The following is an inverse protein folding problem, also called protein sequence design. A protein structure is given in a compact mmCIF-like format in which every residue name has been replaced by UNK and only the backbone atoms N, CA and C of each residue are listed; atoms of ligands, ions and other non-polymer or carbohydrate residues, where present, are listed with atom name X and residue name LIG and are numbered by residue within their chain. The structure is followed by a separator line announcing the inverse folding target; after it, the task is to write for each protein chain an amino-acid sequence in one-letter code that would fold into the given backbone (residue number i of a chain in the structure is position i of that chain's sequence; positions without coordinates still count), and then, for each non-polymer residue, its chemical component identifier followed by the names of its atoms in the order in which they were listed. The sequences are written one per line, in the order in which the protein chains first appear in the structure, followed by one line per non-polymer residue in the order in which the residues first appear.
data_IF_222967424105
#
_entry.id   IF_222967424105
#
_cell.length_a   1.000
_cell.length_b   1.000
_cell.length_c   1.000
_cell.angle_alpha   90.00
_cell.angle_beta   90.00
_cell.angle_gamma   90.00
#
_symmetry.space_group_name_H-M   'P 1'
#
loop_
_entity.id
_entity.type
_entity.pdbx_description
1 polymer ?
#
# COMPACT_ATOMS: atom_id res chain seq x y z
N UNK A 1 -2.85 -16.61 2.76
CA UNK A 1 -3.09 -17.26 1.59
C UNK A 1 -3.28 -16.02 0.59
N UNK A 2 -2.15 -16.12 -0.61
CA UNK A 2 -2.15 -14.87 -1.44
C UNK A 2 -3.14 -14.51 -2.38
N UNK A 3 -3.57 -13.25 -2.40
CA UNK A 3 -4.43 -12.62 -2.57
C UNK A 3 -4.51 -11.55 -3.65
N UNK A 4 -4.58 -11.78 -5.38
CA UNK A 4 -4.21 -10.81 -5.98
C UNK A 4 -4.67 -10.54 -6.47
N UNK A 5 -4.81 -8.74 -6.71
CA UNK A 5 -5.75 -7.70 -7.37
C UNK A 5 -4.42 -7.34 -8.53
N UNK A 6 -5.27 -7.83 -9.83
CA UNK A 6 -5.07 -7.56 -11.20
C UNK A 6 -3.46 -7.27 -11.42
N UNK A 7 -3.02 -8.70 -11.26
CA UNK A 7 -1.47 -8.78 -11.49
C UNK A 7 -0.38 -8.69 -10.66
N UNK A 8 -0.80 -8.90 -9.24
CA UNK A 8 0.13 -8.60 -8.19
C UNK A 8 0.23 -9.34 -7.47
N UNK A 9 1.10 -10.42 -6.72
CA UNK A 9 1.51 -10.84 -5.74
C UNK A 9 1.81 -9.92 -4.08
N UNK A 10 0.76 -9.26 -4.10
CA UNK A 10 0.53 -8.52 -2.41
C UNK A 10 0.59 -9.42 -1.43
N UNK A 11 1.41 -9.40 -0.82
CA UNK A 11 1.07 -9.96 0.72
C UNK A 11 0.03 -9.04 1.19
N UNK A 12 -0.77 -9.53 2.13
CA UNK A 12 -2.16 -9.07 2.37
C UNK A 12 -1.50 -8.35 3.85
N UNK A 13 -2.05 -7.13 4.07
CA UNK A 13 -1.62 -6.52 5.45
C UNK A 13 -1.46 -7.28 6.63
N UNK A 14 -1.94 -8.20 7.18
CA UNK A 14 -1.97 -9.17 7.90
C UNK A 14 -1.10 -10.02 7.55
N UNK A 15 -0.28 -10.40 6.29
CA UNK A 15 0.72 -11.14 5.87
C UNK A 15 1.98 -10.20 6.61
N UNK A 16 2.01 -8.60 5.72
CA UNK A 16 2.96 -7.87 6.01
C UNK A 16 2.84 -7.69 7.74
N UNK A 17 2.21 -7.63 8.36
CA UNK A 17 2.56 -7.31 9.94
C UNK A 17 2.77 -8.82 10.52
N UNK A 18 3.00 -9.73 9.71
CA UNK A 18 2.81 -11.63 10.68
C UNK A 18 1.53 -11.77 11.21
N UNK A 19 0.77 -11.22 11.03
CA UNK A 19 -0.94 -11.42 11.91
C UNK A 19 -1.66 -12.34 11.60
N UNK A 20 -2.74 -12.66 11.96
CA UNK A 20 -3.76 -14.13 11.37
C UNK A 20 -5.23 -12.48 11.47
N UNK A 21 -5.50 -13.40 10.21
CA UNK A 21 -6.66 -12.44 9.70
C UNK A 21 -7.92 -12.24 11.19
N UNK A 22 -7.73 -13.50 12.14
CA UNK A 22 -8.76 -13.28 12.83
C UNK A 22 -7.70 -12.95 14.21
N UNK A 23 -6.99 -11.97 14.11
CA UNK A 23 -6.00 -11.64 14.81
C UNK A 23 -7.24 -10.28 16.05
N UNK A 24 -6.60 -9.91 17.19
CA UNK A 24 -7.48 -8.92 18.03
C UNK A 24 -6.54 -7.52 17.57
N UNK A 25 -6.91 -6.62 17.77
CA UNK A 25 -7.10 -5.34 17.71
C UNK A 25 -5.47 -5.03 18.69
N UNK A 26 -5.21 -5.91 19.86
CA UNK A 26 -3.88 -5.53 20.42
C UNK A 26 -2.87 -6.61 20.17
N UNK A 27 -3.19 -7.72 19.39
CA UNK A 27 -2.12 -8.61 18.79
C UNK A 27 -1.34 -8.28 17.47
N UNK A 28 -2.42 -7.16 16.76
CA UNK A 28 -2.15 -6.11 15.67
C UNK A 28 -1.20 -4.98 15.86
N UNK A 29 -1.77 -4.64 16.97
CA UNK A 29 -1.02 -3.26 17.67
C UNK A 29 0.31 -4.02 18.63
N UNK A 30 0.75 -5.09 19.22
CA UNK A 30 2.13 -5.65 19.20
C UNK A 30 2.81 -6.22 18.16
N UNK A 31 2.05 -6.23 17.17
CA UNK A 31 2.79 -6.68 15.88
C UNK A 31 3.37 -5.45 14.96
N UNK A 32 2.77 -4.53 14.70
CA UNK A 32 3.32 -3.38 14.44
C UNK A 32 4.35 -2.76 15.42
N UNK A 33 4.35 -2.61 16.26
CA UNK A 33 5.43 -2.14 17.38
C UNK A 33 6.41 -3.04 16.80
N UNK A 34 6.76 -4.60 17.23
CA UNK A 34 7.75 -5.14 16.58
C UNK A 34 8.28 -4.61 15.30
N UNK A 35 7.55 -5.04 14.10
CA UNK A 35 7.69 -4.86 12.41
C UNK A 35 8.60 -3.06 12.61
N UNK A 36 8.35 -2.25 13.15
CA UNK A 36 8.61 -0.83 12.85
C UNK A 36 9.61 -1.30 14.10
N UNK A 37 10.13 -1.78 14.78
CA UNK A 37 11.50 -1.72 15.51
C UNK A 37 12.28 -3.04 14.37
N UNK A 38 11.91 -3.62 13.87
CA UNK A 38 12.64 -4.52 13.19
C UNK A 38 13.11 -3.63 11.95
N UNK A 39 12.57 -2.77 11.01
CA UNK A 39 12.34 -2.35 9.76
C UNK A 39 12.83 -0.83 10.03
N UNK A 40 13.44 -0.47 11.19
CA UNK A 40 13.33 0.99 11.48
C UNK A 40 14.41 1.36 10.55
N UNK A 41 15.02 2.32 9.53
CA UNK A 41 16.12 2.28 8.77
C UNK A 41 17.05 2.77 9.63
N UNK A 42 17.54 3.27 11.04
CA UNK A 42 18.21 3.82 11.67
C UNK A 42 19.02 2.21 11.81
N UNK A 43 18.24 1.38 11.96
CA UNK A 43 19.03 0.24 12.86
C UNK A 43 19.68 -1.10 11.94
N UNK A 44 18.86 -0.36 10.27
CA UNK A 44 19.60 -1.50 9.09
C UNK A 44 20.52 -0.56 8.64
N UNK A 45 21.02 0.44 8.75
CA UNK A 45 22.23 1.19 8.44
C UNK A 45 23.56 0.69 8.78
N UNK A 46 23.10 0.45 10.71
CA UNK A 46 24.42 -0.94 11.20
C UNK A 46 24.54 -2.17 10.42
N UNK A 47 23.73 -2.19 9.64
CA UNK A 47 23.81 -4.07 9.54
C UNK A 47 23.82 -3.72 7.42
N UNK A 48 24.13 -2.52 7.28
CA UNK A 48 24.01 -2.28 5.89
C UNK A 48 25.44 -2.78 5.10
N UNK A 49 26.73 -2.57 5.75
CA UNK A 49 27.87 -2.99 5.62
C UNK A 49 28.02 -4.77 5.48
N UNK A 50 27.16 -5.61 5.23
CA UNK A 50 27.54 -6.90 5.62
C UNK A 50 26.67 -7.53 4.02
N UNK A 51 25.49 -6.98 3.43
CA UNK A 51 24.83 -8.00 2.21
C UNK A 51 24.65 -6.74 1.20
N UNK A 52 25.94 -6.91 0.12
CA UNK A 52 25.06 -6.22 -0.80
C UNK A 52 23.93 -7.01 -1.38
N UNK A 53 22.51 -6.68 -1.32
CA UNK A 53 21.74 -7.20 -1.96
C UNK A 53 20.47 -6.08 -1.75
N UNK A 54 20.17 -5.43 -2.62
CA UNK A 54 18.71 -5.17 -3.54
C UNK A 54 17.95 -4.31 -2.22
N UNK A 55 17.56 -3.13 -2.67
CA UNK A 55 16.13 -2.08 -2.93
C UNK A 55 15.14 -2.49 -1.91
N UNK A 56 15.16 -3.21 -1.27
CA UNK A 56 13.84 -3.51 -0.17
C UNK A 56 14.10 -3.35 1.04
N UNK A 57 14.78 -2.78 1.61
CA UNK A 57 14.64 -2.08 3.09
C UNK A 57 13.76 -1.20 3.07
N UNK A 58 13.72 -0.02 2.29
CA UNK A 58 13.21 1.03 2.60
C UNK A 58 11.84 0.63 2.26
N UNK A 59 11.25 -0.01 1.79
CA UNK A 59 9.96 -0.66 1.01
C UNK A 59 8.90 -1.47 2.34
N UNK A 60 10.14 -2.18 3.04
CA UNK A 60 9.20 -2.70 4.38
C UNK A 60 8.83 -1.68 5.04
N UNK A 61 9.55 -1.36 5.81
CA UNK A 61 8.77 0.14 6.91
C UNK A 61 7.75 0.50 5.64
N UNK A 62 7.81 1.59 4.79
CA UNK A 62 6.58 1.85 4.14
C UNK A 62 5.12 0.84 4.25
N UNK A 63 5.49 -0.40 4.23
CA UNK A 63 4.57 -1.53 3.70
C UNK A 63 4.08 -1.41 4.82
N UNK A 64 4.57 -2.01 5.95
CA UNK A 64 4.25 -2.10 7.49
C UNK A 64 3.32 -0.55 8.09
N UNK A 65 3.88 0.26 7.67
CA UNK A 65 3.28 1.94 8.10
C UNK A 65 1.65 1.37 7.24
N UNK A 66 1.54 1.66 6.03
CA UNK A 66 0.73 0.91 5.44
C UNK A 66 -0.64 0.33 5.54
N UNK A 67 -0.23 -0.82 6.72
CA UNK A 67 -0.53 -2.05 6.80
C UNK A 67 -1.20 -1.53 8.32
N UNK A 68 -0.67 -0.92 9.35
CA UNK A 68 -1.37 -0.30 10.11
C UNK A 68 -2.50 0.74 10.09
N UNK A 69 -2.34 1.82 9.32
CA UNK A 69 -3.28 2.52 8.30
C UNK A 69 -4.22 2.10 8.22
N UNK A 70 -4.71 0.92 7.73
CA UNK A 70 -6.03 0.21 7.47
C UNK A 70 -6.23 -0.49 8.81
N UNK A 71 -5.64 -1.21 9.18
CA UNK A 71 -5.85 -2.66 10.08
C UNK A 71 -5.88 -1.66 11.64
N UNK A 72 -5.72 -0.38 11.82
CA UNK A 72 -5.91 -0.05 13.15
C UNK A 72 -6.84 0.16 13.28
N UNK A 73 -7.81 0.94 12.32
CA UNK A 73 -9.38 1.41 12.20
C UNK A 73 -10.35 0.35 12.25
N UNK A 74 -11.07 0.25 12.70
CA UNK A 74 -11.75 -1.17 13.05
C UNK A 74 -13.04 -0.49 11.34
N UNK A 75 -13.53 0.16 10.98
CA UNK A 75 -14.15 0.65 9.71
C UNK A 75 -13.02 0.10 8.68
N UNK A 76 -12.00 0.76 8.67
CA UNK A 76 -11.19 0.59 7.74
C UNK A 76 -10.96 -0.92 7.04
N UNK A 77 -10.34 -1.76 8.08
CA UNK A 77 -10.54 -3.27 8.42
C UNK A 77 -11.47 -3.68 8.40
N UNK A 78 -12.69 -3.33 8.30
CA UNK A 78 -13.88 -4.13 8.08
C UNK A 78 -14.14 -3.86 6.37
N UNK A 79 -13.93 -2.75 5.71
CA UNK A 79 -13.90 -2.62 4.65
C UNK A 79 -13.16 -3.45 3.49
N UNK A 80 -11.43 -3.24 4.24
CA UNK A 80 -10.55 -4.17 3.81
C UNK A 80 -11.19 -5.62 3.54
N UNK A 81 -11.44 -6.05 4.82
CA UNK A 81 -11.84 -7.45 4.98
C UNK A 81 -13.03 -8.05 3.71
N UNK A 82 -13.91 -7.09 3.57
CA UNK A 82 -14.73 -6.77 2.70
C UNK A 82 -14.53 -7.48 1.32
N UNK A 83 -13.10 -6.38 1.34
CA UNK A 83 -12.37 -6.41 -0.51
C UNK A 83 -11.64 -7.58 -0.48
N UNK A 84 -10.73 -8.34 0.58
CA UNK A 84 -10.53 -9.13 0.81
C UNK A 84 -11.54 -10.54 -0.14
N UNK A 85 -12.30 -10.71 1.11
CA UNK A 85 -13.22 -11.43 0.69
C UNK A 85 -13.82 -11.34 -0.75
N UNK A 86 -14.23 -10.27 -1.61
CA UNK A 86 -14.34 -10.03 -2.90
C UNK A 86 -13.67 -10.73 -3.80
N UNK A 87 -12.15 -10.64 -3.28
CA UNK A 87 -11.31 -11.04 -4.35
C UNK A 87 -11.05 -12.64 -4.16
N UNK A 88 -11.54 -13.03 -2.86
CA UNK A 88 -11.18 -15.05 -2.29
C UNK A 88 -12.49 -15.12 -3.72
N UNK A 89 -13.91 -14.45 -3.77
CA UNK A 89 -14.83 -15.23 -4.33
C UNK A 89 -14.78 -15.15 -5.67
N UNK A 90 -14.04 -14.10 -5.97
CA UNK A 90 -13.39 -13.97 -7.80
C UNK A 90 -12.17 -15.20 -8.04
N UNK A 91 -11.71 -15.44 -7.11
CA UNK A 91 -10.88 -16.70 -7.73
C UNK A 91 -11.99 -17.86 -7.91
N UNK A 92 -12.73 -18.62 -6.82
CA UNK A 92 -13.49 -19.51 -6.91
C UNK A 92 -13.99 -19.04 -8.39
N UNK A 93 -14.96 -18.46 -9.07
CA UNK A 93 -15.64 -17.82 -9.88
C UNK A 93 -14.69 -18.28 -11.44
N UNK A 94 -13.63 -18.36 -10.86
CA UNK A 94 -12.51 -18.30 -12.54
C UNK A 94 -12.52 -19.72 -12.76
N UNK A 95 -12.65 -19.93 -13.92
CA UNK A 95 -11.66 -21.34 -14.90
C UNK A 95 -10.65 -21.28 -14.16
N UNK A 96 -10.04 -22.57 -13.66
CA UNK A 96 -8.64 -22.69 -13.77
C UNK A 96 -8.04 -23.54 -14.66
N UNK A 97 -6.88 -22.45 -15.17
CA UNK A 97 -6.02 -23.11 -16.48
C UNK A 97 -4.97 -23.23 -16.09
N UNK A 98 -4.40 -24.35 -16.48
CA UNK A 98 -2.63 -24.84 -16.14
C UNK A 98 -1.79 -23.94 -17.09
N UNK A 99 -0.61 -23.59 -16.49
CA UNK A 99 0.40 -22.94 -17.44
C UNK A 99 1.04 -23.45 -18.66
N UNK A 100 0.95 -25.34 -18.46
CA UNK A 100 0.78 -25.96 -20.09
C UNK A 100 -0.10 -26.10 -21.04
N UNK A 101 -1.53 -25.30 -21.04
CA UNK A 101 -2.47 -24.69 -21.44
C UNK A 101 -2.34 -23.41 -22.29
N UNK A 102 -1.37 -22.78 -22.06
CA UNK A 102 -0.91 -21.33 -22.34
C UNK A 102 0.10 -21.49 -24.12
N UNK A 103 0.14 -20.93 -24.75
CA UNK A 103 0.64 -21.16 -26.07
C UNK A 103 1.70 -19.93 -25.54
N UNK A 104 2.88 -20.15 -25.84
CA UNK A 104 4.20 -19.12 -25.81
C UNK A 104 4.73 -18.71 -27.15
N UNK A 105 4.62 -17.48 -27.32
CA UNK A 105 5.45 -17.07 -28.27
C UNK A 105 6.99 -15.80 -27.31
N UNK A 106 7.49 -16.03 -28.30
CA UNK A 106 9.00 -15.72 -28.28
C UNK A 106 9.16 -14.59 -29.15
N UNK A 107 9.25 -13.16 -28.93
CA UNK A 107 9.32 -11.92 -29.30
C UNK A 107 10.75 -11.25 -29.14
N UNK A 108 11.72 -10.94 -29.65
CA UNK A 108 12.53 -10.15 -29.95
C UNK A 108 13.42 -9.92 -28.24
N UNK A 109 12.58 -9.31 -27.10
CA UNK A 109 13.12 -8.86 -25.87
C UNK A 109 11.95 -9.15 -24.49
N UNK A 110 11.16 -10.07 -24.74
CA UNK A 110 10.09 -11.28 -24.18
C UNK A 110 9.27 -12.08 -24.08
N UNK A 111 8.87 -12.98 -23.83
CA UNK A 111 7.99 -13.86 -23.63
C UNK A 111 6.78 -13.56 -23.60
N UNK A 112 5.54 -13.81 -24.38
CA UNK A 112 4.55 -13.80 -24.20
C UNK A 112 3.71 -14.88 -24.00
N UNK A 113 2.68 -15.49 -23.04
CA UNK A 113 1.85 -15.97 -22.90
C UNK A 113 0.41 -16.24 -22.79
N UNK A 114 -0.05 -16.58 -23.67
CA UNK A 114 -1.78 -16.61 -24.61
C UNK A 114 -2.23 -17.67 -24.22
N UNK A 115 -3.42 -17.60 -24.06
CA UNK A 115 -4.67 -18.79 -23.97
C UNK A 115 -6.15 -18.27 -24.78
N UNK A 116 -6.71 -18.75 -25.29
CA UNK A 116 -7.60 -18.11 -25.83
C UNK A 116 -9.23 -18.31 -25.00
N UNK A 117 -9.51 -16.82 -24.89
CA UNK A 117 -11.06 -16.28 -24.17
C UNK A 117 -12.17 -17.12 -25.34
N UNK A 118 -13.50 -17.63 -24.46
CA UNK A 118 -14.47 -17.95 -25.54
C UNK A 118 -15.46 -17.13 -26.16
N UNK A 119 -14.84 -15.78 -25.75
CA UNK A 119 -15.44 -14.26 -26.61
C UNK A 119 -14.50 -14.40 -27.87
N UNK A 120 -13.47 -15.16 -28.07
CA UNK A 120 -12.49 -15.02 -29.42
C UNK A 120 -11.17 -14.11 -29.41
N UNK A 121 -11.40 -13.07 -28.20
CA UNK A 121 -10.00 -12.49 -27.96
C UNK A 121 -8.75 -13.37 -26.75
N UNK A 122 -8.05 -12.79 -26.27
CA UNK A 122 -6.82 -13.68 -25.51
C UNK A 122 -6.40 -12.94 -24.25
N UNK A 123 -6.38 -14.17 -23.38
CA UNK A 123 -5.81 -13.52 -22.11
C UNK A 123 -3.79 -13.72 -22.01
N UNK A 124 -3.74 -12.72 -21.97
CA UNK A 124 -2.27 -12.67 -22.13
C UNK A 124 -1.38 -11.87 -21.00
N UNK A 125 -0.29 -12.33 -21.01
CA UNK A 125 0.74 -12.31 -19.83
C UNK A 125 2.11 -12.54 -19.77
N UNK A 126 2.62 -11.32 -20.08
CA UNK A 126 4.14 -11.47 -19.85
C UNK A 126 5.65 -12.29 -19.34
N UNK A 127 6.34 -12.23 -19.70
CA UNK A 127 7.75 -12.43 -18.50
C UNK A 127 8.24 -11.34 -17.93
N UNK A 128 7.63 -10.25 -18.20
CA UNK A 128 7.91 -9.40 -17.33
C UNK A 128 6.76 -8.81 -15.76
N UNK A 129 5.11 -9.49 -16.02
CA UNK A 129 4.69 -9.32 -15.32
C UNK A 129 4.71 -10.96 -14.43
N UNK A 130 4.81 -11.95 -14.76
CA UNK A 130 5.41 -13.18 -14.13
C UNK A 130 6.82 -12.76 -13.63
N UNK A 131 7.61 -11.91 -13.86
CA UNK A 131 8.58 -11.57 -12.38
C UNK A 131 8.29 -10.93 -11.46
N UNK A 132 7.39 -9.93 -11.60
CA UNK A 132 6.72 -9.02 -10.80
C UNK A 132 5.84 -10.23 -9.30
N UNK A 133 5.28 -11.24 -10.06
CA UNK A 133 5.05 -12.35 -9.39
C UNK A 133 5.96 -13.24 -8.80
N UNK A 134 6.95 -13.07 -8.97
CA UNK A 134 7.91 -14.02 -8.63
C UNK A 134 8.47 -14.84 -9.33
N UNK A 135 7.79 -14.83 -10.59
CA UNK A 135 8.75 -16.18 -11.68
C UNK A 135 9.22 -15.84 -12.48
N UNK A 136 10.60 -16.59 -12.87
CA UNK A 136 11.55 -16.17 -14.06
C UNK A 136 11.02 -16.84 -14.90
N UNK A 137 10.76 -16.97 -16.29
CA UNK A 137 10.51 -17.70 -17.24
C UNK A 137 12.04 -18.03 -18.05
N UNK A 138 12.57 -19.08 -18.34
CA UNK A 138 14.11 -19.53 -18.90
C UNK A 138 13.93 -20.29 -19.79
N UNK A 139 14.70 -20.05 -21.17
CA UNK A 139 14.55 -20.83 -22.03
C UNK A 139 15.67 -21.71 -21.92
N UNK A 140 15.19 -23.12 -22.14
CA UNK A 140 16.55 -24.19 -22.33
C UNK A 140 16.50 -25.01 -23.49
N UNK A 141 16.87 -24.58 -24.22
CA UNK A 141 16.39 -25.24 -26.10
C UNK A 141 15.33 -24.81 -26.46
N UNK A 142 14.42 -25.71 -26.65
CA UNK A 142 12.71 -26.10 -26.70
C UNK A 142 11.84 -25.87 -25.46
N UNK A 143 12.26 -25.99 -24.61
CA UNK A 143 11.50 -25.85 -23.52
C UNK A 143 11.72 -24.53 -22.13
N UNK A 144 10.69 -24.11 -21.95
CA UNK A 144 10.88 -23.44 -21.46
C UNK A 144 10.32 -23.78 -19.58
N UNK A 145 11.42 -23.35 -18.91
CA UNK A 145 11.61 -23.73 -17.34
C UNK A 145 11.16 -22.33 -16.87
N UNK A 146 10.01 -22.54 -15.55
CA UNK A 146 9.54 -21.41 -14.68
C UNK A 146 10.94 -21.37 -13.52
N UNK A 147 11.30 -20.54 -13.25
CA UNK A 147 11.56 -20.32 -11.69
C UNK A 147 11.13 -20.02 -10.79
N UNK A 148 10.85 -20.13 -9.87
CA UNK A 148 10.10 -19.48 -8.73
C UNK A 148 10.90 -19.02 -7.81
N UNK A 149 11.24 -17.83 -6.96
CA UNK A 149 12.32 -17.59 -6.18
C UNK A 149 11.56 -17.89 -4.88
N UNK A 150 10.38 -18.05 -4.44
CA UNK A 150 9.51 -18.46 -3.49
C UNK A 150 8.90 -19.89 -3.30
N UNK A 151 9.21 -21.32 -3.07
CA UNK A 151 8.94 -22.28 -2.83
C UNK A 151 7.47 -22.51 -2.65
N UNK A 152 6.48 -21.88 -3.71
CA UNK A 152 4.89 -22.08 -3.00
C UNK A 152 3.89 -21.86 -4.32
N UNK A 153 2.88 -22.71 -4.77
CA UNK A 153 2.31 -22.65 -6.09
C UNK A 153 1.65 -21.26 -6.10
N UNK A 154 1.61 -20.14 -6.76
CA UNK A 154 1.30 -19.37 -7.31
C UNK A 154 -0.33 -19.21 -8.26
N UNK A 155 -1.28 -18.95 -7.93
CA UNK A 155 -2.12 -18.84 -8.86
C UNK A 155 -2.82 -17.74 -9.01
N UNK A 156 -2.61 -17.03 -11.06
CA UNK A 156 -2.58 -16.08 -10.91
C UNK A 156 -4.28 -15.33 -11.84
N UNK A 157 -4.70 -14.21 -11.41
CA UNK A 157 -6.02 -14.15 -12.14
C UNK A 157 -5.39 -13.36 -13.05
N UNK A 158 -6.34 -13.95 -14.43
CA UNK A 158 -6.13 -13.33 -15.98
C UNK A 158 -7.51 -12.81 -16.16
N UNK A 159 -7.75 -11.19 -16.24
CA UNK A 159 -8.51 -10.85 -17.15
C UNK A 159 -8.84 -11.06 -18.49
N UNK A 160 -10.06 -11.13 -19.06
CA UNK A 160 -9.78 -11.05 -20.55
C UNK A 160 -9.88 -9.56 -21.23
N UNK A 161 -9.30 -9.29 -22.15
CA UNK A 161 -9.28 -7.22 -22.44
C UNK A 161 -10.98 -7.21 -23.22
N UNK A 162 -11.38 -8.01 -23.76
CA UNK A 162 -12.51 -7.67 -24.77
C UNK A 162 -13.63 -8.20 -23.99
N UNK A 163 -13.86 -8.71 -22.63
CA UNK A 163 -15.03 -9.40 -22.15
C UNK A 163 -14.74 -9.31 -20.62
N UNK A 164 -15.90 -9.44 -19.53
CA UNK A 164 -16.03 -10.51 -18.40
C UNK A 164 -15.38 -10.92 -17.42
N UNK A 165 -15.09 -12.57 -19.02
CA UNK A 165 -14.33 -13.27 -18.38
C UNK A 165 -13.35 -13.18 -17.90
N UNK A 166 -12.61 -14.34 -16.57
CA UNK A 166 -11.79 -14.28 -15.52
C UNK A 166 -11.30 -15.66 -16.02
N UNK A 167 -10.00 -15.79 -16.08
CA UNK A 167 -9.27 -17.08 -15.36
C UNK A 167 -8.30 -17.38 -14.43
N UNK A 168 -7.86 -18.30 -13.81
CA UNK A 168 -7.10 -18.57 -12.55
C UNK A 168 -5.77 -19.10 -13.53
N UNK A 169 -4.65 -18.53 -13.74
CA UNK A 169 -3.39 -19.22 -13.85
C UNK A 169 -3.34 -19.95 -13.04
N UNK A 170 -3.00 -21.80 -12.64
CA UNK A 170 -2.17 -22.35 -11.39
C UNK A 170 -0.79 -22.54 -12.06
N UNK A 171 0.39 -22.34 -11.49
CA UNK A 171 1.56 -22.28 -11.37
C UNK A 171 1.86 -23.14 -10.26
N UNK A 172 2.55 -24.53 -11.17
CA UNK A 172 3.12 -25.15 -9.90
C UNK A 172 4.49 -25.03 -10.15
N UNK A 173 5.22 -25.44 -9.25
CA UNK A 173 6.86 -25.61 -8.96
C UNK A 173 7.67 -26.28 -10.25
N UNK A 174 6.92 -27.49 -10.80
CA UNK A 174 7.53 -28.68 -11.62
C UNK A 174 6.87 -27.90 -13.07
N UNK A 175 5.97 -26.86 -12.85
CA UNK A 175 6.43 -26.57 -14.33
C UNK A 175 7.01 -26.45 -15.71
N UNK A 176 7.21 -27.44 -16.51
CA UNK A 176 8.09 -27.37 -17.45
C UNK A 176 7.29 -27.41 -18.71
N UNK A 177 7.58 -26.08 -20.01
CA UNK A 177 6.58 -25.77 -20.87
C UNK A 177 7.59 -26.34 -22.06
N UNK A 178 6.96 -27.20 -23.25
CA UNK A 178 7.76 -27.78 -24.57
C UNK A 178 7.08 -27.04 -25.45
N UNK A 179 7.38 -26.65 -26.66
CA UNK A 179 6.95 -25.71 -27.63
C UNK A 179 6.54 -26.80 -28.59
N UNK A 180 5.56 -26.94 -28.76
CA UNK A 180 5.43 -28.18 -29.91
C UNK A 180 4.98 -27.58 -31.26
N UNK A 181 6.02 -27.73 -32.06
CA UNK A 181 5.99 -26.41 -33.50
C UNK A 181 5.36 -27.55 -34.11
N UNK A 182 4.49 -27.20 -34.78
CA UNK A 182 3.05 -27.60 -35.69
C UNK A 182 2.04 -28.70 -35.91
N UNK A 183 0.58 -28.10 -35.80
CA UNK A 183 -0.42 -28.78 -36.60
C UNK A 183 -0.76 -30.24 -36.47
N UNK A 184 -1.80 -30.67 -36.20
CA UNK A 184 -2.65 -31.51 -36.63
C UNK A 184 -3.30 -32.09 -35.58
N UNK A 185 -4.40 -32.09 -35.00
CA UNK A 185 -5.53 -33.40 -34.27
C UNK A 185 -5.60 -34.44 -33.97
N UNK A 186 -5.74 -34.50 -33.05
CA UNK A 186 -6.94 -35.38 -32.38
C UNK A 186 -6.10 -37.37 -32.44
N UNK A 187 -6.70 -37.64 -30.89
CA UNK A 187 -6.41 -39.06 -30.31
C UNK A 187 -5.10 -39.98 -29.69
N UNK A 188 -5.22 -40.30 -28.56
CA UNK A 188 -4.91 -41.42 -28.21
C UNK A 188 -3.32 -41.59 -27.96
N UNK A 189 -3.35 -41.49 -26.65
CA UNK A 189 -2.61 -42.87 -26.33
C UNK A 189 -1.08 -43.71 -25.99
N UNK A 190 -0.97 -43.77 -25.41
CA UNK A 190 0.07 -45.03 -25.27
C UNK A 190 1.32 -44.61 -25.64
N UNK A 191 2.77 -45.65 -24.93
CA UNK A 191 3.02 -45.90 -23.67
C UNK A 191 4.47 -46.34 -23.61
N UNK A 192 4.85 -46.49 -22.04
CA UNK A 192 5.67 -47.42 -22.32
C UNK A 192 7.27 -46.98 -21.26
N UNK A 193 7.75 -47.24 -20.16
CA UNK A 193 8.76 -48.02 -19.30
C UNK A 193 9.80 -47.10 -19.14
N UNK A 194 9.93 -46.77 -17.87
CA UNK A 194 10.40 -47.84 -16.72
C UNK A 194 11.87 -48.67 -17.10
N UNK A 195 13.48 -48.13 -16.52
CA UNK A 195 13.60 -48.80 -15.79
C UNK A 195 15.08 -48.17 -14.66
N UNK A 196 14.60 -49.23 -13.67
CA UNK A 196 15.18 -48.85 -12.58
C UNK A 196 16.82 -49.47 -12.59
N UNK A 197 17.65 -48.30 -11.30
CA UNK A 197 18.76 -49.23 -10.65
C UNK A 197 19.26 -47.76 -9.94
N UNK A 198 19.26 -47.63 -8.16
CA UNK A 198 20.04 -48.27 -7.06
C UNK A 198 21.33 -48.15 -7.25
N UNK A 199 21.01 -46.84 -5.63
CA UNK A 199 22.64 -47.29 -4.80
C UNK A 199 22.99 -46.06 -4.59
N UNK A 200 24.55 -45.63 -3.43
CA UNK A 200 24.48 -44.33 -2.88
C UNK A 200 25.76 -44.43 -2.93
N UNK A 201 26.31 -43.00 -2.01
CA UNK A 201 27.23 -43.11 -0.51
C UNK A 201 27.83 -41.65 -1.00
N UNK A 202 27.44 -40.71 -0.07
CA UNK A 202 28.57 -39.88 0.76
C UNK A 202 29.50 -38.91 0.58
N UNK A 203 29.75 -37.99 1.82
CA UNK A 203 30.46 -36.66 0.78
C UNK A 203 32.31 -36.76 1.36
N UNK A 204 32.31 -35.06 0.46
CA UNK A 204 33.48 -34.87 1.05
C UNK A 204 33.77 -33.53 1.85
N UNK A 205 34.38 -33.49 2.99
CA UNK A 205 34.73 -32.29 4.08
C UNK A 205 36.19 -32.08 3.39
N UNK A 206 36.20 -30.17 3.50
CA UNK A 206 37.90 -30.12 3.28
C UNK A 206 37.59 -28.85 4.09
N UNK A 207 38.47 -29.06 5.67
CA UNK A 207 38.60 -27.63 6.19
C UNK A 207 40.11 -27.55 5.61
N UNK A 208 40.69 -25.58 6.20
CA UNK A 208 41.84 -25.35 7.18
C UNK A 208 41.95 -24.09 6.98
N UNK A 209 41.80 -23.24 8.03
CA UNK A 209 42.94 -22.41 8.93
C UNK A 209 43.24 -21.80 8.02
N UNK A 210 42.82 -19.96 8.43
CA UNK A 210 44.03 -19.42 9.45
C UNK A 210 45.24 -18.49 9.20
N UNK A 211 45.19 -17.50 8.72
CA UNK A 211 46.32 -16.43 9.30
C UNK A 211 46.23 -15.61 9.89
N UNK A 212 47.14 -14.96 10.16
CA UNK A 212 46.67 -13.54 11.66
C UNK A 212 48.08 -12.73 11.30
N UNK A 213 47.47 -11.28 11.57
CA UNK A 213 48.11 -10.25 12.16
C UNK A 213 48.23 -8.96 10.73
N UNK A 214 48.98 -7.67 10.41
CA UNK A 214 48.87 -6.87 12.10
C UNK A 214 48.60 -5.24 11.67
N UNK A 215 48.65 -4.43 12.47
CA UNK A 215 48.97 -3.77 13.17
C UNK A 215 49.00 -2.08 12.19
N UNK A 216 47.84 -1.45 11.97
CA UNK A 216 47.61 -0.02 11.71
C UNK A 216 47.18 1.10 12.16
N UNK A 217 47.59 1.90 12.84
CA UNK A 217 47.04 3.10 13.55
C UNK A 217 46.42 4.35 12.81
N UNK A 218 45.33 4.63 12.57
CA UNK A 218 44.52 5.63 11.87
C UNK A 218 43.81 6.44 12.94
N UNK A 219 44.45 7.73 12.94
CA UNK A 219 44.25 8.66 13.80
C UNK A 219 42.95 9.45 12.87
N UNK A 220 41.35 10.22 13.73
CA UNK A 220 40.29 10.80 12.72
C UNK A 220 39.95 11.57 14.14
N UNK A 221 39.47 12.85 13.96
CA UNK A 221 39.26 14.51 14.26
C UNK A 221 38.43 14.64 14.66
N UNK A 222 37.80 13.23 15.70
CA UNK A 222 35.88 13.74 16.23
C UNK A 222 36.11 13.10 17.84
N UNK A 223 37.48 13.38 18.25
CA UNK A 223 37.48 12.73 19.89
C UNK A 223 37.28 14.24 20.59
N UNK A 224 35.47 14.70 20.54
CA UNK A 224 35.71 15.96 20.86
C UNK A 224 34.09 16.09 21.77
N UNK A 225 33.35 15.19 22.00
CA UNK A 225 32.44 15.87 22.56
C UNK A 225 32.49 14.51 24.36
N UNK A 226 33.64 15.38 25.51
CA UNK A 226 33.54 14.53 26.98
C UNK A 226 31.50 14.87 27.26
N UNK A 227 31.87 13.32 27.79
CA UNK A 227 31.05 13.31 29.27
C UNK A 227 30.01 13.75 29.77
N UNK A 228 28.92 13.70 29.29
CA UNK A 228 27.92 14.17 30.09
C UNK A 228 26.99 12.54 30.56
N UNK A 229 26.99 12.48 31.92
CA UNK A 229 26.33 10.78 31.86
C UNK A 229 25.17 10.23 31.46
N UNK A 230 25.01 9.41 30.74
CA UNK A 230 23.71 8.87 30.48
C UNK A 230 23.76 7.74 31.70
N UNK A 231 23.02 7.92 32.81
CA UNK A 231 22.75 7.26 33.42
C UNK A 231 21.84 6.21 32.84
N UNK A 232 21.46 4.69 33.37
CA UNK A 232 21.33 3.62 32.90
C UNK A 232 19.52 3.78 32.93
N UNK A 233 18.87 4.59 32.70
CA UNK A 233 17.31 4.70 32.58
C UNK A 233 16.77 3.94 31.55
N UNK A 234 16.04 3.07 32.80
CA UNK A 234 14.88 1.87 32.40
C UNK A 234 13.85 2.42 31.02
N UNK A 235 13.86 1.67 30.02
CA UNK A 235 12.74 1.73 29.03
C UNK A 235 11.43 2.52 29.55
N UNK A 236 10.93 2.39 30.71
CA UNK A 236 10.26 3.43 30.98
C UNK A 236 10.30 5.46 31.24
N UNK A 237 11.80 4.99 31.74
CA UNK A 237 12.37 6.67 32.16
C UNK A 237 12.31 7.03 30.51
N UNK A 238 13.24 6.42 30.02
CA UNK A 238 13.18 6.83 28.64
C UNK A 238 11.69 7.59 28.00
N UNK A 239 10.56 6.83 28.00
CA UNK A 239 9.93 7.06 27.83
C UNK A 239 8.96 8.55 28.76
N UNK A 240 8.97 8.29 29.57
CA UNK A 240 8.83 9.54 30.89
C UNK A 240 8.99 10.82 30.27
N UNK A 241 10.41 10.70 30.06
CA UNK A 241 11.32 11.69 29.47
C UNK A 241 10.81 12.09 28.12
N UNK A 242 10.02 11.14 27.33
CA UNK A 242 9.88 11.42 25.84
C UNK A 242 8.77 12.17 25.98
N UNK A 243 7.61 11.45 26.73
CA UNK A 243 6.42 12.07 27.04
C UNK A 243 6.42 13.38 27.47
N UNK A 244 7.06 13.99 28.27
CA UNK A 244 7.39 15.41 29.24
C UNK A 244 7.95 16.20 28.71
N UNK A 245 8.89 15.81 27.60
CA UNK A 245 8.87 17.06 26.55
C UNK A 245 8.27 16.95 25.79
N UNK A 246 7.50 16.09 25.10
CA UNK A 246 6.40 16.65 23.97
C UNK A 246 5.33 17.08 24.66
N UNK A 247 4.81 17.21 25.93
CA UNK A 247 3.73 17.49 26.76
C UNK A 247 4.27 19.31 27.07
N UNK A 248 5.81 19.84 27.15
CA UNK A 248 6.40 21.03 27.67
C UNK A 248 6.38 21.54 26.14
N UNK A 249 6.37 20.65 24.83
CA UNK A 249 6.67 21.57 23.61
C UNK A 249 5.11 21.73 23.20
N UNK A 250 3.88 20.92 23.63
CA UNK A 250 2.32 21.29 23.27
C UNK A 250 1.87 22.23 24.02
N UNK A 251 2.62 22.57 25.14
CA UNK A 251 2.40 23.21 26.27
C UNK A 251 3.15 25.26 25.91
N UNK A 252 4.21 24.69 25.24
CA UNK A 252 4.89 26.13 24.69
C UNK A 252 4.28 26.25 23.30
N UNK A 253 3.76 25.33 22.83
CA UNK A 253 2.98 25.89 21.47
C UNK A 253 1.34 26.39 21.98
N UNK A 254 0.65 25.59 23.12
CA UNK A 254 -0.30 26.45 23.07
C UNK A 254 -0.51 27.90 23.36
N UNK A 255 0.23 27.67 24.75
CA UNK A 255 1.05 29.49 25.25
C UNK A 255 1.15 30.75 24.28
N UNK A 256 2.20 29.93 23.34
CA UNK A 256 2.75 30.99 22.40
C UNK A 256 1.41 31.60 21.37
N UNK A 257 0.42 30.17 21.70
CA UNK A 257 -1.00 30.73 20.59
C UNK A 257 -1.61 31.66 21.31
N UNK A 258 -2.00 31.41 22.66
CA UNK A 258 -2.47 32.00 23.70
C UNK A 258 -1.99 33.71 23.56
N UNK A 259 -0.88 33.81 23.83
CA UNK A 259 0.28 35.18 23.42
C UNK A 259 -0.06 35.75 22.28
N UNK A 260 -0.79 35.35 21.44
CA UNK A 260 -0.59 35.63 19.78
C UNK A 260 -2.04 36.23 19.74
N UNK A 261 -2.80 35.96 21.15
CA UNK A 261 -4.42 36.45 20.69
C UNK A 261 -4.70 37.40 21.49
N UNK A 262 -3.90 37.95 22.82
CA UNK A 262 -3.87 38.68 23.18
C UNK A 262 -3.37 39.65 23.34
N UNK A 263 -2.36 40.41 22.41
CA UNK A 263 -1.96 41.76 21.80
C UNK A 263 -3.07 42.19 21.02
N UNK A 264 -3.88 43.52 21.67
CA UNK A 264 -4.72 44.06 21.41
C UNK A 264 -3.70 45.14 20.00
N UNK A 265 -4.52 45.93 18.94
CA UNK A 265 -4.24 46.37 17.55
C UNK A 265 -3.60 47.83 17.84
N UNK A 266 -1.97 48.01 17.51
CA UNK A 266 -1.42 48.98 17.70
C UNK A 266 -1.46 49.37 16.09
N UNK A 267 -2.30 50.33 15.45
CA UNK A 267 -2.37 51.82 14.50
C UNK A 267 -0.42 51.19 14.25
N UNK A 268 -0.34 51.02 13.04
CA UNK A 268 0.37 51.60 12.28
C UNK A 268 0.04 51.54 10.75
N UNK A 269 0.54 52.63 9.82
CA UNK A 269 0.24 53.16 8.43
C UNK A 269 1.43 52.94 7.69
N UNK A 270 1.05 52.17 6.61
CA UNK A 270 1.65 52.07 5.43
C UNK A 270 0.64 51.28 4.22
N UNK A 271 0.83 52.37 2.73
CA UNK A 271 -0.47 51.73 2.46
C UNK A 271 0.16 50.71 1.12
N UNK A 272 -0.81 49.85 0.45
CA UNK A 272 -1.10 49.49 -0.62
C UNK A 272 -2.34 49.38 -0.96
N UNK A 273 -3.09 49.72 -1.96
CA UNK A 273 -4.48 49.64 -2.06
C UNK A 273 -4.53 48.43 -2.86
N UNK A 274 -5.08 47.29 -1.76
CA UNK A 274 -6.01 45.86 -2.48
C UNK A 274 -7.06 45.79 -1.46
N UNK A 275 -8.29 45.41 -2.38
CA UNK A 275 -9.24 45.27 -1.51
C UNK A 275 -9.30 43.91 -0.72
N UNK A 276 -8.99 44.05 0.59
CA UNK A 276 -9.16 42.77 1.56
C UNK A 276 -10.23 42.36 1.49
N UNK A 277 -10.56 41.36 0.77
CA UNK A 277 -11.54 40.09 0.56
C UNK A 277 -11.54 39.09 1.99
N UNK A 278 -12.01 39.60 2.82
CA UNK A 278 -11.93 38.76 3.75
C UNK A 278 -12.88 37.40 3.91
N UNK A 279 -12.03 36.21 2.71
CA UNK A 279 -12.74 35.29 2.77
C UNK A 279 -12.30 33.85 3.96
N UNK A 280 -12.42 33.15 4.08
CA UNK A 280 -12.29 32.39 5.24
C UNK A 280 -13.13 30.82 4.92
N UNK A 281 -12.32 29.81 4.37
CA UNK A 281 -12.81 28.75 3.79
C UNK A 281 -13.12 27.65 5.02
N UNK A 282 -12.73 28.24 6.07
CA UNK A 282 -13.44 27.43 7.44
C UNK A 282 -14.67 27.82 7.57
N UNK A 283 -14.27 29.03 7.99
CA UNK A 283 -15.85 29.96 7.93
C UNK A 283 -17.25 29.48 7.22
N UNK A 284 -16.47 29.18 6.14
CA UNK A 284 -17.51 29.48 5.00
C UNK A 284 -18.23 27.46 4.66
N UNK A 285 -17.30 26.61 5.00
CA UNK A 285 -17.59 25.28 5.07
C UNK A 285 -18.74 25.35 6.58
N UNK A 286 -18.28 25.51 7.64
CA UNK A 286 -18.99 25.82 8.69
C UNK A 286 -20.39 26.34 8.87
N UNK A 287 -20.25 27.58 8.07
CA UNK A 287 -21.55 28.45 7.68
C UNK A 287 -22.93 27.22 6.71
N UNK A 288 -21.87 26.63 5.51
CA UNK A 288 -22.23 25.85 4.94
C UNK A 288 -23.48 24.93 5.24
N UNK A 289 -22.55 23.51 6.18
CA UNK A 289 -23.16 23.15 7.48
C UNK A 289 -24.26 22.52 8.17
N UNK A 290 -24.17 24.22 8.88
CA UNK A 290 -25.53 24.65 9.37
C UNK A 290 -26.47 25.05 8.65
N UNK A 291 -26.30 25.62 7.42
CA UNK A 291 -27.45 25.81 6.27
C UNK A 291 -27.82 24.60 6.18
N UNK A 292 -27.54 23.43 5.58
CA UNK A 292 -27.90 21.53 5.34
C UNK A 292 -28.38 21.49 6.78
N UNK A 293 -28.04 21.92 8.13
CA UNK A 293 -28.34 21.43 8.78
C UNK A 293 -29.90 21.70 9.45
N UNK A 294 -30.14 23.32 9.40
CA UNK A 294 -31.42 23.91 9.04
C UNK A 294 -32.39 23.48 8.01
N UNK A 295 -31.38 23.53 7.10
CA UNK A 295 -32.54 22.98 5.94
C UNK A 295 -33.38 21.09 6.44
N UNK A 296 -32.92 20.10 6.54
CA UNK A 296 -32.86 19.85 7.36
C UNK A 296 -34.34 19.43 8.77
N UNK A 297 -34.05 20.34 9.48
CA UNK A 297 -34.37 20.49 10.92
C UNK A 297 -35.99 21.40 10.31
N UNK A 298 -36.14 21.77 8.88
CA UNK A 298 -37.54 22.38 8.36
C UNK A 298 -37.61 23.65 8.66
N UNK A 299 -36.06 24.61 9.20
CA UNK A 299 -35.65 25.97 9.72
C UNK A 299 -35.27 26.59 8.78
N UNK A 300 -36.18 26.83 7.79
CA UNK A 300 -36.01 27.38 6.36
C UNK A 300 -35.18 29.15 6.50
N UNK A 301 -35.67 29.95 7.25
CA UNK A 301 -35.17 31.24 7.23
C UNK A 301 -33.70 31.05 8.36
N UNK A 302 -33.63 30.07 8.96
CA UNK A 302 -32.11 30.10 9.59
C UNK A 302 -30.92 29.52 7.99
N UNK A 303 -32.17 28.50 7.79
CA UNK A 303 -31.48 27.50 6.75
C UNK A 303 -30.86 29.39 5.59
N UNK A 304 -31.68 30.03 5.06
CA UNK A 304 -31.23 31.02 4.45
C UNK A 304 -30.08 32.19 4.96
N UNK A 305 -30.14 32.45 5.81
CA UNK A 305 -28.77 33.37 6.28
C UNK A 305 -27.83 32.37 6.63
N UNK A 306 -27.74 30.98 6.91
CA UNK A 306 -26.27 30.20 7.44
C UNK A 306 -25.51 30.13 5.72
N UNK A 307 -26.69 30.28 4.72
CA UNK A 307 -26.09 30.03 3.40
C UNK A 307 -25.43 31.23 2.66
N UNK A 308 -26.30 32.57 3.14
CA UNK A 308 -25.73 33.66 2.90
C UNK A 308 -24.11 34.15 3.78
N UNK A 309 -24.74 33.57 4.71
CA UNK A 309 -22.97 33.62 5.42
C UNK A 309 -21.32 32.96 4.97
N UNK A 310 -22.21 31.90 4.22
CA UNK A 310 -21.47 30.52 3.48
C UNK A 310 -21.27 31.49 2.16
N UNK A 311 -21.54 31.86 1.49
CA UNK A 311 -21.48 32.39 0.26
C UNK A 311 -20.48 33.77 0.16
N UNK A 312 -20.58 34.57 1.38
CA UNK A 312 -19.84 35.94 1.50
C UNK A 312 -17.99 35.86 2.04
N UNK A 313 -18.19 34.44 2.75
CA UNK A 313 -17.35 33.75 3.12
C UNK A 313 -16.21 32.72 1.97
N UNK A 314 -16.75 32.70 0.89
CA UNK A 314 -15.97 31.80 0.07
C UNK A 314 -15.62 32.39 -0.42
N UNK A 315 -14.42 31.57 -1.31
CA UNK A 315 -13.18 32.59 -1.92
C UNK A 315 -14.20 32.48 -3.62
N UNK A 316 -13.74 33.48 -4.15
CA UNK A 316 -14.17 34.09 -5.29
C UNK A 316 -13.61 32.78 -6.75
N UNK A 317 -12.88 32.30 -6.95
CA UNK A 317 -12.09 30.86 -6.99
C UNK A 317 -13.16 29.56 -7.25
N UNK A 318 -13.84 29.40 -6.17
CA UNK A 318 -14.74 28.22 -6.48
C UNK A 318 -15.91 28.49 -6.61
N UNK A 319 -16.01 28.96 -8.18
CA UNK A 319 -17.03 28.93 -9.02
C UNK A 319 -17.98 28.06 -8.72
N UNK A 320 -18.05 26.99 -8.64
CA UNK A 320 -18.56 25.64 -8.49
C UNK A 320 -19.11 25.27 -7.22
N UNK A 321 -18.77 25.92 -6.34
CA UNK A 321 -18.79 25.82 -4.46
C UNK A 321 -19.75 27.11 -4.51
N UNK A 322 -19.29 28.41 -4.92
CA UNK A 322 -20.79 29.45 -5.23
C UNK A 322 -22.06 29.33 -6.00
N UNK A 323 -21.59 28.66 -6.83
CA UNK A 323 -23.13 28.14 -7.88
C UNK A 323 -23.85 26.83 -7.35
N UNK A 324 -23.58 26.06 -6.36
CA UNK A 324 -24.19 25.08 -5.65
C UNK A 324 -24.76 25.85 -3.68
N UNK A 325 -23.88 27.08 -3.46
CA UNK A 325 -24.57 27.39 -2.30
C UNK A 325 -25.77 28.44 -3.13
N UNK A 326 -25.32 29.19 -3.78
CA UNK A 326 -26.85 30.12 -4.75
C UNK A 326 -27.86 28.84 -5.41
N UNK A 327 -28.00 28.35 -5.75
CA UNK A 327 -28.67 27.04 -6.22
C UNK A 327 -29.57 26.41 -5.16
N UNK A 328 -28.98 26.06 -3.75
CA UNK A 328 -29.29 25.99 -2.15
C UNK A 328 -30.24 27.02 -1.53
N UNK A 329 -29.93 28.44 -2.05
CA UNK A 329 -30.64 29.26 -1.50
C UNK A 329 -32.28 29.45 -1.80
N UNK A 330 -31.45 29.48 -3.65
CA UNK A 330 -32.85 29.58 -4.48
C UNK A 330 -33.77 28.19 -4.04
N UNK A 331 -33.74 27.40 -3.78
CA UNK A 331 -34.35 26.01 -3.51
C UNK A 331 -34.75 26.24 -2.01
N UNK A 332 -34.29 26.65 -1.42
CA UNK A 332 -34.77 26.98 -0.16
C UNK A 332 -35.62 27.97 0.32
N UNK A 333 -35.48 29.07 -0.77
CA UNK A 333 -36.78 30.44 -0.80
C UNK A 333 -37.49 29.94 -1.72
N UNK A 334 -37.98 29.26 -2.90
CA UNK A 334 -39.11 28.61 -3.27
C UNK A 334 -39.73 27.71 -2.33
N UNK A 335 -39.22 26.63 -1.58
CA UNK A 335 -39.92 26.29 -0.17
C UNK A 335 -39.96 27.01 0.15
N UNK A 336 -39.64 27.80 1.40
CA UNK A 336 -40.48 28.78 2.38
C UNK A 336 -42.02 29.24 2.07
N UNK A 337 -41.76 29.99 0.56
CA UNK A 337 -42.88 30.56 -0.77
C UNK A 337 -44.00 29.29 -0.74
N UNK A 338 -43.55 27.89 -1.07
CA UNK A 338 -44.55 26.83 -0.58
C UNK A 338 -45.34 26.66 0.35
N UNK A 339 -44.48 26.88 1.65
CA UNK A 339 -45.15 26.55 2.99
C UNK A 339 -46.22 27.78 3.29
N UNK A 340 -45.57 28.89 3.24
CA UNK A 340 -46.58 30.38 3.12
C UNK A 340 -48.04 30.25 2.46
N UNK A 341 -48.23 29.42 1.16
CA UNK A 341 -49.47 29.14 0.75
C UNK A 341 -50.06 28.01 1.33
#
# INVERSE_FOLDING_TARGET
MMIISNYSVQRTYYDILGVREDASFDEIRSAYRSSVLSSHPDKLLQESELLNSSHGSGNKFIEVQQAWKILSNPRDRGMYDIELQKLRDQALTCDDVRLEDFSIEESDDSLELSYSCRCGDYFVIDSSELMEVGYSLSKKGSEFILHSVKSLPASVILPCGSCSLKILLSIDVNDSLQIDGHFINSYSSIMIRCFMENKPILPMQIESEMDSGEEGCHWSVFDGIKKSTVRSASPEALMAEINSAISSLEYAHSTAYLQSVCSDPKDDVGGKSTTTSNYDARMADEAYKLGLAAMASGKLNEAIQSLNVALTKCPPDKTSAIAKIRSLISLTSQQLQKSSN
#
